data_IF_754726260639
#
_entry.id   IF_754726260639
#
_cell.length_a   1.000
_cell.length_b   1.000
_cell.length_c   1.000
_cell.angle_alpha   90.00
_cell.angle_beta   90.00
_cell.angle_gamma   90.00
#
_symmetry.space_group_name_H-M   'P 1'
#
loop_
_entity.id
_entity.type
_entity.pdbx_description
1 polymer ?
#
# COMPACT_ATOMS: atom_id res chain seq x y z
N UNK A 1 19.04 27.42 -1.18
CA UNK A 1 19.88 26.48 -1.54
C UNK A 1 18.96 24.88 -2.17
N UNK A 2 18.31 25.36 -3.47
CA UNK A 2 17.60 23.73 -3.73
C UNK A 2 17.54 22.43 -2.84
N UNK A 3 16.50 22.33 -2.51
CA UNK A 3 16.64 20.90 -1.38
C UNK A 3 16.52 20.01 -3.05
N UNK A 4 17.60 19.40 -3.27
CA UNK A 4 17.51 18.08 -4.24
C UNK A 4 17.08 17.34 -3.57
N UNK A 5 15.70 17.07 -3.94
CA UNK A 5 15.09 15.48 -3.57
C UNK A 5 16.31 14.51 -4.08
N UNK A 6 16.94 13.25 -3.14
CA UNK A 6 18.30 12.38 -3.60
C UNK A 6 17.15 11.85 -5.26
N UNK A 7 18.33 11.54 -5.94
CA UNK A 7 17.88 11.08 -7.51
C UNK A 7 17.28 9.95 -6.74
N UNK A 8 16.14 9.63 -8.10
CA UNK A 8 15.13 8.65 -8.38
C UNK A 8 16.13 7.38 -8.34
N UNK A 9 17.43 6.98 -7.74
CA UNK A 9 18.20 5.72 -7.87
C UNK A 9 17.33 4.68 -7.45
N UNK A 10 16.81 4.46 -6.11
CA UNK A 10 15.55 3.48 -5.17
C UNK A 10 14.44 3.45 -6.47
N UNK A 11 13.97 4.14 -7.22
CA UNK A 11 13.13 3.63 -8.42
C UNK A 11 13.49 3.32 -9.83
N UNK A 12 14.91 3.78 -9.89
CA UNK A 12 15.54 3.15 -11.03
C UNK A 12 16.02 1.65 -11.35
N UNK A 13 15.01 1.62 -11.22
CA UNK A 13 15.26 0.08 -12.41
C UNK A 13 15.27 0.98 -13.76
N UNK A 14 15.24 0.53 -14.96
CA UNK A 14 14.61 0.71 -15.91
C UNK A 14 13.65 0.74 -17.02
N UNK A 15 12.91 0.24 -15.78
CA UNK A 15 11.01 -0.26 -15.79
C UNK A 15 10.30 0.97 -15.29
N UNK A 16 8.85 0.81 -15.71
CA UNK A 16 8.14 1.75 -15.93
C UNK A 16 7.43 1.76 -14.38
N UNK A 17 7.32 3.03 -13.39
CA UNK A 17 6.56 3.36 -12.77
C UNK A 17 5.32 3.65 -12.40
N UNK A 18 4.48 2.47 -13.09
CA UNK A 18 3.18 2.79 -13.10
C UNK A 18 2.61 1.75 -12.54
N UNK A 19 0.83 2.09 -11.64
CA UNK A 19 0.60 1.24 -11.14
C UNK A 19 -1.06 1.01 -11.70
N UNK A 20 -1.22 1.76 -13.28
CA UNK A 20 -1.89 2.19 -13.68
C UNK A 20 -2.15 1.54 -15.37
N UNK A 21 -3.11 0.70 -15.78
CA UNK A 21 -2.90 0.70 -17.07
C UNK A 21 -3.16 1.41 -18.43
N UNK A 22 -2.03 1.59 -19.20
CA UNK A 22 -1.95 2.20 -20.13
C UNK A 22 -2.82 3.22 -20.74
N UNK A 23 -4.33 3.36 -20.42
CA UNK A 23 -5.24 4.57 -20.98
C UNK A 23 -6.37 4.95 -20.26
N UNK A 24 -6.14 4.63 -18.38
CA UNK A 24 -7.05 5.16 -17.68
C UNK A 24 -6.11 6.09 -16.23
N UNK A 25 -6.99 6.99 -15.97
CA UNK A 25 -7.05 8.06 -14.97
C UNK A 25 -6.13 7.94 -13.78
N UNK A 26 -5.05 8.63 -13.39
CA UNK A 26 -4.40 8.29 -12.16
C UNK A 26 -5.19 8.25 -11.10
N UNK A 27 -4.91 6.88 -10.36
CA UNK A 27 -5.47 6.20 -9.53
C UNK A 27 -5.53 6.95 -8.47
N UNK A 28 -6.38 7.63 -7.76
CA UNK A 28 -6.33 8.37 -6.71
C UNK A 28 -5.69 7.51 -5.42
N UNK A 29 -4.53 8.19 -4.83
CA UNK A 29 -3.81 7.54 -3.43
C UNK A 29 -4.19 7.85 -2.71
N UNK A 30 -5.26 7.26 -1.49
CA UNK A 30 -5.88 7.58 -0.09
C UNK A 30 -4.40 7.97 0.56
N UNK A 31 -4.08 7.09 0.85
CA UNK A 31 -2.40 7.21 2.39
C UNK A 31 -1.82 6.38 1.49
N UNK A 32 -0.55 6.99 2.24
CA UNK A 32 1.24 6.24 2.58
C UNK A 32 0.37 4.91 3.31
N UNK A 33 0.76 3.94 3.03
CA UNK A 33 0.96 2.57 3.68
C UNK A 33 2.53 2.12 4.41
N UNK A 34 3.32 3.35 4.05
CA UNK A 34 4.43 3.30 4.27
C UNK A 34 5.35 4.54 4.71
N UNK A 35 6.47 4.29 6.04
CA UNK A 35 7.06 5.45 6.57
C UNK A 35 8.60 5.43 5.58
N UNK A 36 8.62 6.57 5.27
CA UNK A 36 10.12 6.98 5.28
C UNK A 36 10.63 8.10 5.91
N UNK A 37 12.47 7.64 6.16
CA UNK A 37 13.46 8.13 6.76
C UNK A 37 14.62 8.58 5.49
N UNK A 38 14.98 9.80 5.30
CA UNK A 38 16.45 10.04 4.47
C UNK A 38 17.06 10.54 5.11
N UNK A 39 18.66 10.49 4.79
CA UNK A 39 19.63 10.74 5.66
C UNK A 39 19.93 12.57 5.47
N UNK A 40 19.85 13.45 6.45
CA UNK A 40 20.04 14.62 6.20
C UNK A 40 21.31 15.54 6.63
N UNK A 41 21.72 16.12 5.80
CA UNK A 41 23.10 16.77 5.95
C UNK A 41 23.27 17.84 6.88
N UNK A 42 22.35 17.97 7.73
CA UNK A 42 22.73 18.57 9.00
C UNK A 42 23.67 18.72 9.96
N UNK A 43 24.69 19.88 9.59
CA UNK A 43 25.88 19.49 10.96
C UNK A 43 26.39 18.35 10.98
N UNK A 44 27.36 18.15 10.15
CA UNK A 44 28.60 16.75 10.73
C UNK A 44 28.42 15.48 10.73
N UNK A 45 27.64 15.21 11.56
CA UNK A 45 26.39 14.05 12.39
C UNK A 45 25.04 13.75 11.33
N UNK A 46 24.96 12.65 10.55
CA UNK A 46 24.20 12.37 9.85
C UNK A 46 22.97 11.98 10.63
N UNK A 47 22.15 13.29 10.39
CA UNK A 47 20.88 13.19 11.29
C UNK A 47 19.88 12.60 10.12
N UNK A 48 18.91 12.08 11.06
CA UNK A 48 17.39 11.08 9.64
C UNK A 48 16.26 11.87 9.61
N UNK A 49 15.97 12.44 8.74
CA UNK A 49 14.63 13.12 8.46
C UNK A 49 13.30 12.31 8.27
N UNK A 50 12.52 11.62 9.08
CA UNK A 50 11.10 11.05 8.57
C UNK A 50 10.67 11.80 7.43
N UNK A 51 10.34 11.59 6.95
CA UNK A 51 9.18 12.03 5.63
C UNK A 51 7.72 12.17 6.24
N UNK A 52 7.39 13.31 6.17
CA UNK A 52 5.58 13.22 6.58
C UNK A 52 4.65 12.72 5.39
N UNK A 53 3.62 12.37 5.53
CA UNK A 53 2.68 11.55 4.72
C UNK A 53 2.39 13.02 3.43
N UNK A 54 2.80 12.62 2.68
CA UNK A 54 2.74 13.43 0.75
C UNK A 54 1.40 13.84 0.71
N UNK A 55 0.09 13.09 1.23
CA UNK A 55 -1.24 13.71 1.17
C UNK A 55 -1.00 14.94 1.34
N UNK A 56 -0.88 15.27 -0.43
CA UNK A 56 -0.93 16.98 -0.79
C UNK A 56 -2.52 17.68 -1.03
N UNK A 57 -3.57 16.30 -1.33
CA UNK A 57 -4.91 16.79 -1.64
C UNK A 57 -5.41 17.41 0.11
N UNK A 58 -5.26 18.78 0.44
CA UNK A 58 -6.49 19.16 1.31
C UNK A 58 -8.21 18.49 0.53
N UNK A 59 -8.62 17.25 1.31
CA UNK A 59 -9.86 16.79 0.90
C UNK A 59 -10.51 17.08 1.62
N UNK A 60 -10.67 18.60 2.08
CA UNK A 60 -12.25 19.28 2.34
C UNK A 60 -12.97 18.54 2.65
N UNK A 61 -13.79 18.17 3.39
CA UNK A 61 -14.57 16.49 3.64
C UNK A 61 -15.78 16.93 3.01
N UNK A 62 -15.86 18.26 2.68
CA UNK A 62 -17.09 19.17 2.22
C UNK A 62 -16.96 19.38 0.59
N UNK A 63 -16.27 18.73 -0.23
CA UNK A 63 -15.92 18.87 -1.62
C UNK A 63 -16.71 18.78 -2.41
N UNK A 64 -17.34 19.12 -3.71
CA UNK A 64 -18.23 18.59 -4.85
C UNK A 64 -17.67 17.01 -5.03
N UNK A 65 -16.76 16.73 -4.84
CA UNK A 65 -16.56 14.58 -5.20
C UNK A 65 -16.60 13.99 -3.48
N UNK A 66 -18.21 14.34 -2.94
CA UNK A 66 -18.48 13.97 -1.86
C UNK A 66 -17.78 12.39 -1.89
N UNK A 67 -18.56 11.70 -2.78
CA UNK A 67 -19.08 9.97 -2.87
C UNK A 67 -17.21 9.44 -2.59
N UNK A 68 -16.56 9.83 -3.46
CA UNK A 68 -15.06 9.36 -3.49
C UNK A 68 -14.34 9.58 -2.47
N UNK A 69 -14.49 10.71 -1.74
CA UNK A 69 -13.86 10.96 -0.15
C UNK A 69 -14.43 10.06 1.06
N UNK A 70 -15.63 10.08 0.88
CA UNK A 70 -16.17 9.03 1.40
C UNK A 70 -15.41 7.46 1.67
N UNK A 71 -15.08 7.47 0.42
CA UNK A 71 -15.00 5.87 0.34
C UNK A 71 -12.95 5.42 0.66
N UNK A 72 -12.61 7.43 0.12
CA UNK A 72 -11.03 7.08 0.90
C UNK A 72 -11.11 6.94 1.63
N UNK A 73 -11.92 7.66 2.81
CA UNK A 73 -11.89 7.82 4.64
C UNK A 73 -12.28 6.41 4.74
N UNK A 74 -13.40 5.40 4.40
CA UNK A 74 -13.56 4.14 4.90
C UNK A 74 -12.81 3.35 4.85
N UNK A 75 -12.18 3.38 3.24
CA UNK A 75 -11.10 2.27 3.34
C UNK A 75 -9.87 2.91 4.02
N UNK A 76 -9.49 3.72 4.70
CA UNK A 76 -8.20 4.16 5.70
C UNK A 76 -9.02 3.41 6.25
N UNK A 77 -9.90 3.65 7.25
CA UNK A 77 -10.45 2.92 8.24
C UNK A 77 -10.45 1.71 8.70
N UNK A 78 -10.55 1.08 7.86
CA UNK A 78 -11.02 -0.55 7.17
C UNK A 78 -9.57 -1.18 7.46
N UNK A 79 -8.46 0.10 6.52
CA UNK A 79 -6.92 -0.70 6.50
C UNK A 79 -6.87 -0.44 7.87
N UNK A 80 -7.44 0.48 8.89
CA UNK A 80 -6.44 0.97 10.40
C UNK A 80 -7.31 -0.32 11.07
N UNK A 81 -8.53 -0.66 11.04
CA UNK A 81 -8.84 -1.57 11.70
C UNK A 81 -8.19 -3.19 11.28
N UNK A 82 -8.04 -3.34 10.42
CA UNK A 82 -7.01 -4.33 9.96
C UNK A 82 -5.53 -4.87 10.54
N UNK A 83 -5.38 -3.65 11.16
CA UNK A 83 -4.00 -3.47 11.62
C UNK A 83 -2.93 -2.83 10.18
N UNK A 84 -3.25 -2.35 9.36
CA UNK A 84 -2.08 -1.86 8.38
C UNK A 84 -1.64 -0.42 8.74
N UNK A 85 -1.94 -0.07 9.95
CA UNK A 85 -1.10 1.17 10.39
C UNK A 85 -0.94 0.77 11.88
N UNK A 86 0.89 1.05 12.39
CA UNK A 86 0.94 1.21 13.55
C UNK A 86 0.38 1.85 14.86
N UNK A 87 -0.49 2.71 14.86
CA UNK A 87 -1.35 3.23 15.75
C UNK A 87 -2.30 2.63 16.01
N UNK A 88 -2.74 3.31 17.12
CA UNK A 88 -3.90 2.22 17.70
C UNK A 88 -5.10 3.49 17.54
N UNK A 89 -5.98 2.44 17.16
CA UNK A 89 -7.52 2.53 16.13
C UNK A 89 -8.27 3.40 17.94
N UNK A 90 -8.83 4.52 17.46
CA UNK A 90 -9.75 5.51 18.24
C UNK A 90 -10.88 4.58 18.71
N UNK A 91 -10.90 4.83 20.17
CA UNK A 91 -12.08 4.26 20.80
C UNK A 91 -13.89 4.04 19.75
N UNK A 92 -13.75 5.52 19.50
CA UNK A 92 -14.96 5.90 18.95
C UNK A 92 -15.14 5.00 17.86
N UNK A 93 -13.88 4.31 16.85
CA UNK A 93 -14.14 3.78 15.51
C UNK A 93 -14.21 2.25 15.59
N UNK A 94 -13.83 2.08 16.98
CA UNK A 94 -13.76 0.73 17.54
C UNK A 94 -15.44 -0.22 17.58
N UNK A 95 -16.23 1.00 17.72
CA UNK A 95 -17.45 0.39 17.61
C UNK A 95 -17.98 -0.01 16.28
N UNK A 96 -19.26 -0.86 16.68
CA UNK A 96 -19.72 -1.45 15.63
C UNK A 96 -20.94 -1.18 15.24
N UNK A 97 -20.80 0.28 14.11
CA UNK A 97 -21.18 0.72 13.95
C UNK A 97 -21.88 1.02 12.46
N UNK A 98 -22.96 1.81 11.85
CA UNK A 98 -23.08 2.00 10.12
C UNK A 98 -21.92 2.56 9.66
N UNK A 99 -22.06 2.58 8.41
CA UNK A 99 -20.84 3.81 7.41
C UNK A 99 -21.08 4.79 7.57
N UNK A 100 -22.52 5.68 8.27
CA UNK A 100 -22.64 6.98 8.22
C UNK A 100 -22.49 8.10 9.18
N UNK A 101 -22.38 6.70 10.15
CA UNK A 101 -21.95 7.08 11.78
C UNK A 101 -20.33 6.51 11.71
N UNK A 102 -19.77 6.05 10.71
CA UNK A 102 -18.56 6.19 11.11
C UNK A 102 -17.92 7.26 10.51
N UNK A 103 -18.53 7.99 9.14
CA UNK A 103 -18.57 9.11 8.46
C UNK A 103 -18.29 9.86 9.23
N UNK A 104 -19.41 10.29 9.95
CA UNK A 104 -20.01 11.49 10.81
C UNK A 104 -18.89 11.70 12.06
N UNK A 105 -18.22 10.26 12.87
CA UNK A 105 -17.25 10.86 13.56
C UNK A 105 -15.54 10.78 12.99
N UNK A 106 -15.76 10.42 11.72
CA UNK A 106 -14.20 10.79 10.93
C UNK A 106 -14.65 12.13 10.80
N UNK A 107 -15.11 12.87 10.07
CA UNK A 107 -15.27 14.34 10.22
C UNK A 107 -15.58 15.48 11.22
N UNK A 108 -15.89 14.49 12.10
CA UNK A 108 -16.11 15.61 13.55
C UNK A 108 -14.32 15.55 14.09
N UNK A 109 -13.53 14.44 13.93
CA UNK A 109 -12.33 14.20 14.65
C UNK A 109 -10.97 14.63 13.78
N UNK A 110 -11.35 14.93 12.30
CA UNK A 110 -10.20 15.04 11.13
C UNK A 110 -10.81 16.01 10.62
N UNK A 111 -9.81 17.25 10.33
CA UNK A 111 -10.33 17.62 8.88
C UNK A 111 -10.15 17.64 7.08
N UNK A 112 -9.03 16.44 7.43
CA UNK A 112 -8.49 16.20 6.09
C UNK A 112 -7.90 14.84 6.28
N UNK A 113 -7.95 13.88 5.31
CA UNK A 113 -7.50 12.13 4.75
C UNK A 113 -5.91 12.03 5.75
N UNK A 114 -5.47 13.63 5.29
CA UNK A 114 -3.89 13.38 5.51
C UNK A 114 -3.37 13.32 7.33
N UNK A 115 -4.33 14.11 8.09
CA UNK A 115 -4.72 14.36 9.51
C UNK A 115 -5.10 12.62 9.90
N UNK A 116 -6.11 11.86 9.41
CA UNK A 116 -6.60 11.03 9.77
C UNK A 116 -5.38 9.90 9.33
N UNK A 117 -4.34 9.88 8.43
CA UNK A 117 -3.53 9.28 8.12
C UNK A 117 -1.93 9.03 9.42
N UNK A 118 -2.02 10.36 9.16
CA UNK A 118 -0.82 11.08 10.57
C UNK A 118 -1.21 10.08 11.74
N UNK A 119 -2.44 10.60 12.16
CA UNK A 119 -2.88 10.09 13.76
C UNK A 119 -2.84 8.67 13.41
N UNK A 120 -3.16 7.81 12.32
CA UNK A 120 -2.99 6.54 11.77
C UNK A 120 -1.53 6.06 12.13
N UNK A 121 -0.52 6.70 11.78
CA UNK A 121 1.05 6.47 11.87
C UNK A 121 1.58 6.76 13.41
N UNK A 122 0.86 7.40 14.30
CA UNK A 122 1.13 8.33 15.33
C UNK A 122 2.34 9.39 15.37
N UNK A 123 1.64 9.97 14.11
CA UNK A 123 2.62 11.14 14.13
C UNK A 123 1.70 12.62 14.51
N UNK A 124 1.58 12.60 15.59
CA UNK A 124 1.18 14.08 16.18
C UNK A 124 1.64 15.46 15.30
N UNK A 125 0.90 16.35 14.86
CA UNK A 125 1.31 17.27 13.95
C UNK A 125 2.66 16.89 12.74
N UNK A 126 1.95 15.81 12.61
CA UNK A 126 3.14 15.63 11.37
C UNK A 126 4.86 15.54 11.91
N UNK A 127 4.92 14.79 13.01
CA UNK A 127 5.98 14.64 14.21
C UNK A 127 6.12 13.41 14.43
N UNK A 128 6.94 12.57 14.61
CA UNK A 128 7.32 11.08 15.32
C UNK A 128 8.03 11.26 16.36
N UNK A 129 7.84 10.39 17.66
CA UNK A 129 8.10 10.18 18.83
C UNK A 129 9.62 9.83 18.85
N UNK A 130 10.53 10.44 19.48
CA UNK A 130 12.07 9.65 19.26
C UNK A 130 11.90 8.25 19.79
N UNK A 131 11.17 7.77 20.53
CA UNK A 131 10.97 6.51 21.30
C UNK A 131 10.72 5.87 19.81
N UNK A 132 9.55 5.95 19.39
CA UNK A 132 8.75 5.65 18.24
C UNK A 132 9.86 5.77 16.69
N UNK A 133 10.14 6.82 16.69
CA UNK A 133 11.82 7.13 15.65
C UNK A 133 12.73 5.66 15.81
N UNK A 134 12.97 5.72 17.24
CA UNK A 134 14.47 4.66 17.46
C UNK A 134 13.91 3.05 16.91
N UNK A 135 12.55 2.82 17.69
CA UNK A 135 11.47 1.60 16.95
C UNK A 135 11.52 1.40 16.01
N UNK A 136 11.13 2.32 14.88
CA UNK A 136 10.72 2.47 13.49
C UNK A 136 12.12 2.12 13.00
N UNK A 137 13.42 3.35 12.74
CA UNK A 137 13.76 3.12 12.09
C UNK A 137 15.81 3.21 13.48
N UNK A 138 15.72 1.95 13.75
CA UNK A 138 16.83 1.64 14.63
C UNK A 138 18.34 1.88 14.27
N UNK A 139 19.18 2.60 14.65
CA UNK A 139 20.60 3.09 14.74
C UNK A 139 21.34 2.47 13.62
N UNK A 140 20.93 0.70 14.06
CA UNK A 140 21.80 -0.23 13.38
C UNK A 140 21.28 0.21 12.02
N UNK A 141 20.13 0.32 11.71
CA UNK A 141 19.40 0.45 9.88
C UNK A 141 19.95 1.85 9.47
N UNK A 142 20.33 2.50 10.52
CA UNK A 142 20.58 3.96 9.84
C UNK A 142 21.89 4.11 9.69
N UNK A 143 23.11 3.08 10.53
CA UNK A 143 24.21 2.64 10.15
C UNK A 143 24.46 2.50 8.82
N UNK A 144 23.94 1.18 8.36
CA UNK A 144 23.61 0.65 7.42
C UNK A 144 23.40 0.84 6.25
N UNK A 145 22.83 1.88 6.19
CA UNK A 145 22.23 3.01 5.00
C UNK A 145 23.20 3.68 4.65
N UNK A 146 23.80 3.34 3.40
CA UNK A 146 24.34 4.51 2.64
C UNK A 146 24.20 5.04 1.89
N UNK A 147 25.43 6.49 1.36
CA UNK A 147 24.77 7.26 -0.04
C UNK A 147 24.03 6.74 -1.00
N UNK A 148 22.95 7.23 -1.66
CA UNK A 148 21.46 6.95 -1.90
C UNK A 148 20.73 5.95 -1.87
N UNK A 149 20.73 5.40 -0.59
CA UNK A 149 19.94 4.75 0.01
C UNK A 149 18.65 5.34 0.76
N UNK A 150 17.67 4.97 1.11
CA UNK A 150 16.16 5.51 1.74
C UNK A 150 15.96 4.40 3.16
N UNK A 151 15.42 4.78 3.82
CA UNK A 151 14.79 3.65 5.39
C UNK A 151 13.29 3.93 4.85
N UNK A 152 12.58 2.29 4.93
CA UNK A 152 11.48 2.36 4.77
C UNK A 152 10.45 1.55 5.99
N UNK A 153 9.93 2.33 7.14
CA UNK A 153 9.08 1.65 7.86
C UNK A 153 7.84 0.85 6.79
N UNK A 154 7.53 -0.17 6.73
CA UNK A 154 5.53 -0.43 6.81
C UNK A 154 5.48 -1.98 7.03
N UNK A 155 4.30 -2.42 6.47
CA UNK A 155 4.11 -3.85 6.32
C UNK A 155 4.50 -4.70 5.62
N UNK A 156 4.70 -5.72 5.62
CA UNK A 156 5.33 -7.00 4.84
C UNK A 156 5.17 -8.11 4.63
N UNK A 157 5.27 -9.05 3.73
CA UNK A 157 4.86 -10.50 3.28
C UNK A 157 6.43 -10.89 2.71
N UNK A 158 6.62 -12.42 2.73
CA UNK A 158 7.43 -12.85 2.15
C UNK A 158 7.10 -13.94 1.55
N UNK A 159 6.59 -13.73 0.34
CA UNK A 159 5.58 -14.41 -0.87
C UNK A 159 6.66 -15.07 -1.69
N UNK A 160 5.90 -16.43 -2.55
CA UNK A 160 6.43 -17.01 -3.65
C UNK A 160 6.11 -16.25 -5.06
N UNK A 161 6.52 -16.15 -6.13
CA UNK A 161 5.98 -16.08 -7.34
C UNK A 161 5.32 -17.14 -7.57
N UNK A 162 4.43 -17.16 -8.79
CA UNK A 162 4.08 -18.32 -9.68
C UNK A 162 3.55 -17.55 -10.91
N UNK A 163 4.25 -17.75 -12.21
CA UNK A 163 3.54 -16.92 -13.29
C UNK A 163 4.50 -17.76 -14.52
N UNK A 164 3.87 -17.76 -15.79
CA UNK A 164 4.37 -18.61 -16.78
C UNK A 164 5.88 -17.67 -17.33
N UNK A 165 6.28 -19.00 -17.49
CA UNK A 165 8.20 -18.02 -18.16
C UNK A 165 7.95 -17.72 -19.55
N UNK A 166 8.10 -16.78 -20.02
CA UNK A 166 7.94 -16.68 -21.38
C UNK A 166 6.55 -16.48 -22.20
N UNK A 167 5.54 -15.65 -21.27
CA UNK A 167 4.40 -15.41 -21.51
C UNK A 167 3.79 -13.96 -21.43
N UNK A 168 3.28 -13.44 -21.86
CA UNK A 168 1.86 -12.32 -21.57
C UNK A 168 1.53 -12.42 -20.35
N UNK A 169 1.31 -13.47 -19.87
CA UNK A 169 0.39 -14.27 -18.75
C UNK A 169 0.98 -12.81 -17.17
N UNK A 170 0.27 -12.91 -16.43
CA UNK A 170 0.22 -12.06 -14.85
C UNK A 170 0.95 -13.18 -14.10
N UNK A 171 1.66 -12.58 -13.37
CA UNK A 171 2.62 -13.33 -12.35
C UNK A 171 1.79 -13.30 -10.85
N UNK A 172 1.59 -14.49 -10.45
CA UNK A 172 0.87 -14.11 -8.85
C UNK A 172 1.82 -14.08 -8.17
N UNK A 173 1.42 -13.57 -7.00
CA UNK A 173 2.52 -13.60 -5.49
C UNK A 173 1.49 -14.41 -4.44
N UNK A 174 1.89 -15.52 -4.07
CA UNK A 174 1.40 -16.56 -3.09
C UNK A 174 2.41 -16.92 -2.13
N UNK A 175 1.32 -17.04 -0.83
CA UNK A 175 1.96 -17.25 0.71
C UNK A 175 2.28 -18.66 0.26
N UNK A 176 2.82 -19.15 1.53
CA UNK A 176 3.03 -20.64 2.11
C UNK A 176 2.44 -21.49 1.90
N UNK A 177 0.96 -21.52 1.83
CA UNK A 177 -0.26 -22.12 1.55
C UNK A 177 -0.80 -22.35 -0.04
N UNK A 178 -0.07 -21.48 -1.22
CA UNK A 178 -0.38 -21.25 -2.05
C UNK A 178 -1.52 -20.37 -2.14
N UNK A 179 -1.97 -19.98 -1.31
CA UNK A 179 -2.88 -18.71 -1.79
C UNK A 179 -2.51 -17.91 -2.44
N UNK A 180 -3.63 -17.24 -3.37
CA UNK A 180 -2.83 -15.82 -3.78
C UNK A 180 -3.20 -14.74 -3.03
N UNK A 181 -2.28 -13.68 -2.78
CA UNK A 181 -1.81 -12.48 -1.61
C UNK A 181 -1.93 -11.48 -2.92
N UNK A 182 -1.18 -11.76 -3.86
CA UNK A 182 -1.57 -10.24 -5.16
C UNK A 182 -1.06 -10.68 -6.44
N UNK A 183 -0.56 -9.60 -7.38
CA UNK A 183 -0.36 -10.20 -8.75
C UNK A 183 0.53 -8.69 -9.04
N UNK A 184 1.87 -9.21 -9.81
CA UNK A 184 2.50 -8.06 -10.36
C UNK A 184 1.81 -7.41 -11.45
N UNK A 185 2.09 -6.03 -11.32
CA UNK A 185 2.32 -5.09 -12.78
C UNK A 185 3.47 -5.46 -13.52
N UNK A 186 2.42 -5.60 -14.84
CA UNK A 186 3.48 -6.45 -16.05
C UNK A 186 4.50 -5.16 -16.25
N UNK A 187 3.98 -3.97 -16.75
CA UNK A 187 4.83 -2.86 -17.42
C UNK A 187 6.04 -2.73 -16.20
N UNK A 188 5.96 -3.15 -14.69
CA UNK A 188 6.67 -2.59 -13.58
C UNK A 188 7.98 -4.00 -13.63
N UNK A 189 8.21 -5.29 -14.52
CA UNK A 189 8.48 -6.22 -13.78
C UNK A 189 9.95 -5.90 -14.46
N UNK A 190 11.31 -5.63 -13.41
CA UNK A 190 12.76 -6.60 -13.79
C UNK A 190 12.86 -7.66 -14.41
N UNK A 191 12.39 -8.41 -15.61
CA UNK A 191 12.77 -9.61 -15.96
C UNK A 191 13.96 -9.56 -16.44
N UNK A 192 14.76 -8.67 -16.12
CA UNK A 192 16.44 -9.20 -16.70
C UNK A 192 17.08 -9.40 -15.16
N UNK A 193 16.67 -8.79 -13.99
CA UNK A 193 16.95 -9.63 -12.98
C UNK A 193 16.28 -10.64 -12.17
N UNK A 194 15.22 -10.52 -12.59
CA UNK A 194 14.06 -11.33 -12.30
C UNK A 194 14.62 -12.82 -12.67
N UNK A 195 15.01 -12.99 -13.44
CA UNK A 195 15.38 -14.40 -14.85
C UNK A 195 16.92 -14.79 -14.19
N UNK A 196 17.45 -13.98 -13.35
CA UNK A 196 18.58 -14.17 -12.87
C UNK A 196 18.94 -14.90 -11.64
N UNK A 197 17.65 -14.78 -10.93
CA UNK A 197 17.26 -15.46 -9.75
C UNK A 197 16.67 -16.78 -9.88
N UNK A 198 17.58 -17.99 -9.37
CA UNK A 198 17.01 -19.60 -9.27
C UNK A 198 15.80 -19.74 -8.70
N UNK A 199 15.19 -20.36 -9.61
CA UNK A 199 13.75 -20.77 -9.44
C UNK A 199 12.94 -19.66 -8.88
N UNK A 200 13.22 -18.21 -9.74
CA UNK A 200 12.04 -17.07 -8.99
C UNK A 200 10.72 -17.23 -9.43
N UNK A 201 9.69 -18.22 -10.45
CA UNK A 201 8.68 -18.65 -10.59
C UNK A 201 8.31 -19.69 -10.13
N UNK A 202 9.08 -20.65 -9.09
CA UNK A 202 8.71 -21.66 -8.47
C UNK A 202 9.52 -22.14 -7.36
N UNK A 203 9.83 -21.51 -6.49
CA UNK A 203 10.67 -21.35 -5.12
C UNK A 203 10.98 -20.01 -4.29
N UNK A 204 11.73 -19.43 -4.99
CA UNK A 204 12.41 -18.11 -4.06
C UNK A 204 11.28 -17.50 -3.69
N UNK A 205 11.94 -16.90 -2.60
CA UNK A 205 10.52 -16.07 -1.57
C UNK A 205 11.10 -14.16 -1.54
N UNK A 206 10.46 -13.37 -2.31
CA UNK A 206 10.39 -11.97 -2.31
C UNK A 206 10.06 -11.54 -0.98
N UNK A 207 10.79 -10.43 -0.13
CA UNK A 207 9.50 -9.74 0.54
C UNK A 207 8.98 -8.42 -0.17
N UNK A 208 7.82 -8.38 -0.15
CA UNK A 208 6.99 -7.72 -0.75
C UNK A 208 6.31 -6.84 0.71
N UNK A 209 6.61 -5.08 0.09
CA UNK A 209 6.15 -4.36 0.80
C UNK A 209 4.80 -3.68 0.34
N UNK A 210 4.05 -3.18 2.00
CA UNK A 210 2.93 -2.08 1.17
C UNK A 210 3.54 -0.62 1.21
N UNK A 211 2.99 -0.01 0.21
CA UNK A 211 3.60 1.25 -0.16
C UNK A 211 2.25 2.45 0.23
N UNK A 212 1.24 1.91 -0.63
CA UNK A 212 -0.22 2.82 -0.28
C UNK A 212 -1.45 2.13 -0.93
N UNK A 213 -2.61 2.69 0.03
CA UNK A 213 -4.18 2.57 -0.11
C UNK A 213 -4.08 3.25 -1.64
N UNK A 214 -5.20 2.73 -2.68
CA UNK A 214 -5.96 3.47 -3.39
C UNK A 214 -7.50 3.28 -2.82
N UNK A 215 -8.13 4.59 -3.22
CA UNK A 215 -9.33 4.73 -3.03
C UNK A 215 -10.36 4.26 -3.91
N UNK A 216 -10.08 4.92 -5.17
CA UNK A 216 -10.55 4.11 -6.33
C UNK A 216 -10.67 3.05 -6.71
N UNK A 217 -12.00 2.00 -6.24
CA UNK A 217 -12.24 0.97 -6.26
C UNK A 217 -12.18 0.37 -7.55
N UNK A 218 -11.65 -0.52 -8.23
CA UNK A 218 -11.28 -1.18 -9.37
C UNK A 218 -12.67 -2.24 -9.43
N UNK A 219 -13.08 -1.99 -10.95
CA UNK A 219 -14.30 -3.03 -11.17
C UNK A 219 -13.16 -4.11 -12.03
N UNK A 220 -14.01 -5.51 -11.34
CA UNK A 220 -13.28 -6.43 -12.05
C UNK A 220 -13.68 -6.84 -12.90
N UNK A 221 -14.74 -6.31 -13.78
CA UNK A 221 -15.04 -6.76 -15.08
C UNK A 221 -13.78 -5.38 -16.09
N UNK A 222 -13.44 -4.69 -15.90
CA UNK A 222 -12.63 -3.93 -16.11
C UNK A 222 -11.31 -4.34 -16.69
N UNK A 223 -10.92 -5.59 -15.73
CA UNK A 223 -9.30 -6.42 -16.42
C UNK A 223 -9.60 -7.81 -17.18
N UNK A 224 -8.69 -7.64 -17.67
CA UNK A 224 -9.11 -8.77 -18.86
C UNK A 224 -9.65 -9.69 -18.20
N UNK A 225 -9.81 -10.81 -19.27
CA UNK A 225 -10.42 -12.14 -18.25
C UNK A 225 -9.07 -13.06 -18.24
N UNK A 226 -8.11 -12.62 -18.47
CA UNK A 226 -7.03 -13.62 -18.13
C UNK A 226 -6.38 -12.96 -16.40
N UNK A 227 -6.68 -11.59 -16.30
CA UNK A 227 -6.04 -10.76 -15.26
C UNK A 227 -6.17 -12.00 -14.27
N UNK A 228 -5.43 -11.82 -12.75
CA UNK A 228 -5.86 -12.75 -11.57
C UNK A 228 -6.73 -11.91 -10.76
N UNK A 229 -7.07 -10.68 -10.69
CA UNK A 229 -8.13 -10.07 -9.90
C UNK A 229 -9.68 -10.48 -10.03
N UNK A 230 -9.22 -10.88 -11.49
CA UNK A 230 -10.97 -11.75 -12.19
C UNK A 230 -11.13 -13.33 -11.53
N UNK A 231 -10.22 -13.59 -10.84
CA UNK A 231 -10.49 -14.75 -9.82
C UNK A 231 -11.32 -14.63 -8.33
N UNK A 232 -11.02 -13.54 -7.99
CA UNK A 232 -11.87 -12.94 -7.18
C UNK A 232 -13.31 -12.90 -7.20
N UNK A 233 -13.99 -13.68 -6.29
CA UNK A 233 -15.57 -13.34 -5.63
C UNK A 233 -15.73 -11.98 -4.93
N UNK A 234 -17.16 -12.17 -4.69
CA UNK A 234 -17.90 -10.92 -3.95
C UNK A 234 -17.31 -10.90 -2.62
N UNK A 235 -17.02 -12.24 -2.00
CA UNK A 235 -16.19 -11.87 -0.42
C UNK A 235 -14.90 -10.60 -0.57
N UNK A 236 -14.05 -10.24 -1.55
CA UNK A 236 -13.20 -10.07 -1.50
C UNK A 236 -13.50 -8.71 -1.14
N UNK A 237 -14.34 -8.05 -1.85
CA UNK A 237 -15.10 -6.07 -1.19
C UNK A 237 -16.20 -6.19 -0.58
N UNK A 238 -16.77 -7.54 0.23
CA UNK A 238 -18.09 -7.69 1.15
C UNK A 238 -17.27 -7.45 2.56
N UNK A 239 -17.65 -5.70 2.76
CA UNK A 239 -17.40 -4.99 3.77
C UNK A 239 -18.91 -4.67 4.30
N UNK A 240 -19.10 -5.35 5.58
CA UNK A 240 -20.53 -4.99 6.01
C UNK A 240 -20.40 -4.11 6.91
N UNK A 241 -21.49 -2.97 7.31
CA UNK A 241 -21.68 -2.56 8.68
C UNK A 241 -22.27 -3.16 9.98
N UNK A 242 -22.91 -2.62 10.91
CA UNK A 242 -23.95 -3.21 11.65
C UNK A 242 -24.98 -3.22 11.01
N UNK A 243 -25.58 -2.76 9.93
CA UNK A 243 -26.68 -2.74 9.39
C UNK A 243 -26.71 -3.74 8.09
N UNK A 244 -25.71 -4.28 8.15
CA UNK A 244 -24.91 -5.28 6.44
C UNK A 244 -25.54 -5.00 5.34
N UNK A 245 -24.87 -3.46 5.53
CA UNK A 245 -25.03 -2.43 4.03
C UNK A 245 -23.55 -2.27 3.77
N UNK A 246 -23.47 -2.53 2.35
CA UNK A 246 -22.24 -2.87 2.02
C UNK A 246 -21.49 -1.37 1.42
N UNK A 247 -20.61 -0.99 1.34
CA UNK A 247 -19.96 0.31 1.49
C UNK A 247 -19.74 0.30 -0.52
N UNK A 248 -18.25 -0.74 -0.85
CA UNK A 248 -17.59 -0.92 -1.64
C UNK A 248 -18.66 -2.46 -2.69
N UNK A 249 -20.21 -2.53 -2.98
CA UNK A 249 -20.92 -3.09 -3.65
C UNK A 249 -21.94 -2.28 -4.10
N UNK A 250 -22.27 -1.91 -5.24
CA UNK A 250 -23.75 -1.28 -5.40
C UNK A 250 -24.66 -2.67 -5.47
N UNK A 251 -25.50 -3.05 -4.42
CA UNK A 251 -26.65 -3.84 -4.58
C UNK A 251 -27.59 -3.70 -5.75
N UNK A 252 -27.85 -2.16 -6.26
CA UNK A 252 -28.63 -2.07 -7.79
C UNK A 252 -27.79 -2.61 -8.64
N UNK A 253 -26.60 -2.49 -8.98
CA UNK A 253 -26.22 -2.70 -10.17
C UNK A 253 -25.77 -3.98 -10.08
N UNK A 254 -25.77 -4.89 -9.03
CA UNK A 254 -25.08 -6.19 -8.89
C UNK A 254 -25.74 -7.53 -9.00
N UNK A 255 -27.65 -6.87 -9.27
CA UNK A 255 -28.43 -8.00 -9.78
C UNK A 255 -28.62 -8.05 -11.27
N UNK A 256 -27.73 -6.81 -11.63
CA UNK A 256 -27.82 -7.12 -12.97
C UNK A 256 -26.20 -7.58 -13.79
N UNK A 257 -25.29 -7.20 -13.15
CA UNK A 257 -23.78 -8.06 -13.22
C UNK A 257 -23.17 -8.12 -12.17
N UNK A 258 -23.27 -9.48 -11.92
CA UNK A 258 -22.58 -10.18 -10.56
C UNK A 258 -20.71 -9.95 -10.28
N UNK A 259 -20.45 -9.35 -12.10
CA UNK A 259 -18.80 -8.75 -11.63
C UNK A 259 -18.30 -7.59 -11.41
N UNK A 260 -19.44 -6.59 -11.16
CA UNK A 260 -19.05 -5.57 -10.44
C UNK A 260 -18.65 -5.33 -9.15
N UNK A 261 -17.33 -6.15 -8.87
CA UNK A 261 -16.85 -6.14 -7.54
C UNK A 261 -16.15 -4.97 -8.00
N UNK A 262 -15.96 -3.82 -6.88
CA UNK A 262 -15.10 -2.66 -6.67
C UNK A 262 -13.89 -3.22 -5.47
N UNK A 263 -12.66 -3.63 -6.11
CA UNK A 263 -11.73 -3.66 -5.54
C UNK A 263 -11.07 -2.58 -4.52
N UNK A 264 -10.75 -2.37 -3.62
CA UNK A 264 -9.77 -1.64 -3.14
C UNK A 264 -8.76 -2.33 -2.99
N UNK A 265 -7.93 -1.60 -3.42
CA UNK A 265 -6.42 -2.00 -3.37
C UNK A 265 -5.03 -1.27 -2.61
N UNK A 266 -3.80 -2.28 -2.46
CA UNK A 266 -2.75 -1.95 -1.98
C UNK A 266 -1.51 -2.33 -2.77
N UNK A 267 -1.07 -1.09 -3.01
CA UNK A 267 0.07 -0.69 -3.86
C UNK A 267 1.37 -1.49 -3.42
N UNK A 268 1.61 -2.27 -3.81
CA UNK A 268 2.59 -3.07 -3.11
C UNK A 268 4.09 -2.95 -4.08
N UNK A 269 5.33 -3.11 -3.36
CA UNK A 269 6.96 -3.64 -4.02
C UNK A 269 7.35 -4.63 -3.83
N UNK A 270 7.79 -5.22 -4.94
CA UNK A 270 8.28 -6.41 -4.43
C UNK A 270 9.95 -6.12 -4.60
N UNK A 271 10.68 -6.66 -3.76
CA UNK A 271 12.11 -6.87 -3.51
C UNK A 271 12.96 -7.64 -3.69
N UNK A 272 14.23 -8.07 -4.35
CA UNK A 272 15.17 -8.85 -3.92
C UNK A 272 16.08 -7.97 -2.69
N UNK A 273 16.70 -9.35 -1.96
CA UNK A 273 17.80 -8.88 -1.04
C UNK A 273 19.10 -8.81 -1.58
N UNK A 274 19.90 -7.99 -1.91
CA UNK A 274 21.53 -7.85 -1.95
C UNK A 274 22.19 -7.63 -0.85
N UNK A 275 23.20 -8.13 -0.15
CA UNK A 275 23.77 -7.70 1.07
C UNK A 275 23.44 -6.70 1.97
N UNK A 276 22.07 -6.94 2.30
CA UNK A 276 21.14 -6.05 3.63
C UNK A 276 20.87 -4.89 2.34
N UNK A 277 20.87 -4.62 1.75
CA UNK A 277 20.19 -3.72 0.44
C UNK A 277 18.87 -4.15 0.01
N UNK A 278 17.72 -3.72 -0.20
CA UNK A 278 16.29 -4.28 -0.69
C UNK A 278 16.24 -3.41 -2.23
N UNK A 279 16.17 -3.96 -3.14
CA UNK A 279 16.28 -3.17 -4.69
C UNK A 279 14.98 -3.57 -5.10
N UNK A 280 14.38 -2.71 -5.77
CA UNK A 280 13.04 -3.22 -6.55
C UNK A 280 13.46 -4.41 -7.92
N UNK A 281 12.19 -5.01 -7.75
CA UNK A 281 12.44 -6.30 -8.72
C UNK A 281 10.81 -6.23 -9.79
N UNK A 282 9.76 -5.50 -8.73
CA UNK A 282 8.45 -5.23 -9.50
C UNK A 282 7.57 -4.21 -8.80
N UNK A 283 6.18 -3.72 -8.95
CA UNK A 283 5.25 -3.23 -8.36
C UNK A 283 4.08 -4.85 -8.18
N UNK A 284 3.23 -4.48 -7.87
CA UNK A 284 2.43 -5.09 -7.11
C UNK A 284 1.27 -4.79 -6.74
N UNK A 285 -0.64 -5.50 -6.75
CA UNK A 285 -1.33 -5.09 -6.63
C UNK A 285 -1.70 -6.22 -5.34
N UNK A 286 -2.38 -5.90 -4.25
CA UNK A 286 -3.74 -6.69 -3.58
C UNK A 286 -4.71 -6.21 -3.17
N UNK A 287 -5.74 -6.93 -3.08
CA UNK A 287 -7.07 -6.81 -2.82
C UNK A 287 -6.41 -6.84 -1.21
N UNK A 288 -7.23 -5.33 -0.48
CA UNK A 288 -7.18 -4.96 0.96
C UNK A 288 -7.32 -6.01 2.03
N UNK A 289 -8.97 -6.64 1.41
CA UNK A 289 -9.29 -7.73 2.34
C UNK A 289 -8.32 -8.92 2.82
N UNK A 290 -7.73 -8.98 1.13
CA UNK A 290 -6.60 -10.24 1.10
C UNK A 290 -5.13 -9.95 1.54
N UNK A 291 -4.83 -8.90 1.56
CA UNK A 291 -3.51 -8.03 2.41
C UNK A 291 -3.83 -8.18 3.74
N UNK A 292 -4.96 -8.09 4.52
CA UNK A 292 -5.53 -7.74 5.89
C UNK A 292 -5.15 -9.46 6.84
N UNK A 293 -5.59 -10.45 5.50
CA UNK A 293 -6.06 -11.66 5.99
C UNK A 293 -4.44 -12.50 6.15
N UNK A 294 -3.88 -12.05 4.98
CA UNK A 294 -2.16 -12.35 5.21
C UNK A 294 -1.63 -12.17 6.22
N UNK A 295 -2.14 -11.40 6.97
CA UNK A 295 -1.45 -10.64 8.27
C UNK A 295 -0.10 -10.15 8.35
N UNK A 296 0.21 -9.29 7.42
CA UNK A 296 1.59 -8.72 7.33
C UNK A 296 2.32 -8.14 8.83
N UNK A 297 3.60 -8.10 8.58
CA UNK A 297 4.36 -7.50 9.55
C UNK A 297 4.98 -6.41 9.33
N UNK A 298 4.95 -5.53 10.35
CA UNK A 298 5.71 -4.30 10.25
C UNK A 298 7.40 -4.35 10.07
N UNK A 299 7.86 -3.86 9.30
CA UNK A 299 9.66 -3.94 9.27
C UNK A 299 10.13 -2.87 8.89
N UNK A 300 11.70 -2.86 9.08
CA UNK A 300 12.30 -1.65 8.34
C UNK A 300 13.26 -2.25 7.53
N UNK A 301 13.33 -1.75 6.52
CA UNK A 301 13.92 -2.44 5.00
C UNK A 301 15.28 -0.69 4.69
N UNK A 302 16.35 -0.97 4.05
CA UNK A 302 16.66 -0.29 3.77
C UNK A 302 16.88 -0.66 1.74
N UNK A 303 16.04 0.41 1.26
CA UNK A 303 16.18 0.76 0.15
C UNK A 303 17.16 1.19 -0.95
N UNK A 304 17.34 0.49 -2.10
CA UNK A 304 18.93 1.80 -3.01
C UNK A 304 18.54 1.25 -4.00
#
# INVERSE_FOLDING_TARGET
MQEMFPSWSWSSVDNEIRLCPRNGQWERISVSLAQFAIPSAQNRQTQWKVLQSTSTEPHKLDSRHFKDHILACLAVLIAWKGGCFPGKLPEALDAKVTWEEYVSIIRRKWTSLAQMGDEAYCMQEGLLSVSDQEARFPLKAQHACRDGCILVYTQSLRLRMKGPEDSMGYVKLLDRGGNMVGWLEPTSINWGRLRQIPDWNNGAKFDVLALSLQYEAKYTYSYSATHPARSYGRDVANWRDSNQKTIFIDDHIDRISPYDVHLVTVNLMVVESENGIRKRVALAEAALKIWIQAKPQFHTFILG
#
